data_IF_184571652587
#
_entry.id   IF_184571652587
#
_cell.length_a   1.000
_cell.length_b   1.000
_cell.length_c   1.000
_cell.angle_alpha   90.00
_cell.angle_beta   90.00
_cell.angle_gamma   90.00
#
_symmetry.space_group_name_H-M   'P 1'
#
loop_
_entity.id
_entity.type
_entity.pdbx_description
1 polymer ?
#
# COMPACT_ATOMS: atom_id res chain seq x y z
N UNK A 1 20.16 -15.96 -11.19
CA UNK A 1 19.06 -15.48 -10.29
C UNK A 1 20.15 -14.29 -9.46
N UNK A 2 19.79 -12.85 -9.92
CA UNK A 2 19.78 -11.69 -9.54
C UNK A 2 19.24 -11.93 -7.85
N UNK A 3 20.02 -12.32 -7.03
CA UNK A 3 19.50 -11.84 -5.80
C UNK A 3 19.41 -10.59 -5.32
N UNK A 4 18.32 -10.01 -5.04
CA UNK A 4 17.99 -8.74 -4.82
C UNK A 4 18.76 -8.15 -3.77
N UNK A 5 19.39 -7.37 -3.57
CA UNK A 5 20.11 -6.26 -2.69
C UNK A 5 19.24 -6.77 -1.25
N UNK A 6 20.16 -7.17 -0.21
CA UNK A 6 19.47 -7.58 1.16
C UNK A 6 18.51 -6.84 1.57
N UNK A 7 19.02 -5.50 1.32
CA UNK A 7 18.05 -4.14 1.88
C UNK A 7 17.05 -4.06 1.09
N UNK A 8 16.77 -4.13 -0.05
CA UNK A 8 15.50 -4.18 -0.48
C UNK A 8 14.26 -5.40 -0.24
N UNK A 9 15.17 -6.16 0.37
CA UNK A 9 14.18 -7.31 0.15
C UNK A 9 14.24 -7.21 1.90
N UNK A 10 14.83 -6.19 2.85
CA UNK A 10 14.34 -6.58 4.12
C UNK A 10 13.43 -5.24 4.07
N UNK A 11 13.19 -4.23 2.84
CA UNK A 11 11.98 -3.42 3.12
C UNK A 11 10.91 -3.99 2.60
N UNK A 12 11.09 -5.41 1.33
CA UNK A 12 9.41 -5.16 1.26
C UNK A 12 9.02 -6.10 2.24
N UNK A 13 9.93 -7.08 3.16
CA UNK A 13 9.49 -7.70 4.36
C UNK A 13 8.19 -6.91 5.39
N UNK A 14 9.35 -5.72 5.24
CA UNK A 14 8.47 -4.65 5.83
C UNK A 14 7.52 -3.97 5.78
N UNK A 15 7.19 -3.98 4.56
CA UNK A 15 6.13 -3.89 3.66
C UNK A 15 5.27 -4.70 3.87
N UNK A 16 5.28 -5.71 3.53
CA UNK A 16 4.54 -7.08 4.22
C UNK A 16 3.98 -7.43 5.31
N UNK A 17 4.95 -6.96 6.10
CA UNK A 17 4.55 -7.11 7.42
C UNK A 17 3.15 -5.73 7.77
N UNK A 18 3.63 -4.66 7.55
CA UNK A 18 2.77 -3.56 7.91
C UNK A 18 1.50 -3.39 7.23
N UNK A 19 1.50 -3.77 5.53
CA UNK A 19 0.09 -4.07 5.14
C UNK A 19 -0.51 -5.21 5.81
N UNK A 20 0.12 -5.93 5.93
CA UNK A 20 -0.58 -7.49 6.84
C UNK A 20 -1.55 -7.08 8.01
N UNK A 21 -0.54 -6.04 9.05
CA UNK A 21 -1.00 -5.53 10.23
C UNK A 21 -2.31 -4.42 9.60
N UNK A 22 -2.05 -3.14 8.77
CA UNK A 22 -2.96 -2.65 8.49
C UNK A 22 -4.42 -3.26 7.90
N UNK A 23 -3.90 -4.29 6.75
CA UNK A 23 -5.29 -5.03 6.53
C UNK A 23 -6.11 -5.45 7.76
N UNK A 24 -5.50 -5.74 8.29
CA UNK A 24 -6.36 -6.97 9.43
C UNK A 24 -6.89 -5.99 10.59
N UNK A 25 -6.19 -4.67 11.05
CA UNK A 25 -6.87 -3.42 11.79
C UNK A 25 -7.83 -3.23 11.14
N UNK A 26 -7.97 -2.81 10.04
CA UNK A 26 -9.18 -2.26 8.95
C UNK A 26 -10.27 -3.23 8.67
N UNK A 27 -9.59 -4.87 8.75
CA UNK A 27 -10.84 -5.71 8.75
C UNK A 27 -11.73 -5.65 10.34
N UNK A 28 -10.73 -5.50 10.97
CA UNK A 28 -11.61 -5.34 12.34
C UNK A 28 -12.45 -4.44 12.54
N UNK A 29 -12.38 -3.20 12.14
CA UNK A 29 -12.83 -1.59 12.42
C UNK A 29 -14.52 -1.45 11.40
N UNK A 30 -14.03 -2.62 10.48
CA UNK A 30 -14.69 -2.14 9.40
C UNK A 30 -16.02 -3.26 9.45
N UNK A 31 -15.50 -4.41 9.67
CA UNK A 31 -16.64 -5.61 9.82
C UNK A 31 -16.07 -6.63 10.57
N UNK A 32 -17.28 -7.66 11.54
CA UNK A 32 -17.39 -8.38 12.42
C UNK A 32 -17.09 -9.81 12.09
N UNK A 33 -15.29 -9.81 11.84
CA UNK A 33 -14.99 -10.99 11.12
C UNK A 33 -14.25 -11.38 12.24
N UNK A 34 -14.20 -12.88 12.34
CA UNK A 34 -13.38 -13.87 13.31
C UNK A 34 -12.19 -13.75 12.83
N UNK A 35 -11.46 -14.39 13.76
CA UNK A 35 -9.80 -14.28 13.72
C UNK A 35 -9.65 -14.98 12.14
N UNK A 36 -9.88 -15.78 11.79
CA UNK A 36 -9.48 -16.18 10.51
C UNK A 36 -9.38 -15.16 9.25
N UNK A 37 -11.17 -14.74 9.21
CA UNK A 37 -11.71 -13.31 8.44
C UNK A 37 -10.55 -12.69 8.42
N UNK A 38 -10.13 -12.31 9.48
CA UNK A 38 -8.98 -10.93 9.67
C UNK A 38 -7.79 -11.19 9.68
N UNK A 39 -7.37 -12.08 9.29
CA UNK A 39 -5.99 -12.33 9.21
C UNK A 39 -6.06 -12.43 7.61
N UNK A 40 -7.02 -13.24 7.40
CA UNK A 40 -6.58 -13.57 5.63
C UNK A 40 -6.66 -12.31 5.06
N UNK A 41 -8.15 -11.29 5.41
CA UNK A 41 -7.75 -10.29 5.00
C UNK A 41 -6.77 -9.31 5.02
N UNK A 42 -5.93 -9.22 5.59
CA UNK A 42 -4.48 -8.99 6.45
C UNK A 42 -3.63 -9.40 5.21
N UNK A 43 -3.62 -10.80 4.95
CA UNK A 43 -2.75 -11.72 4.34
C UNK A 43 -3.02 -10.71 2.72
N UNK A 44 -4.43 -11.11 2.09
CA UNK A 44 -4.80 -10.59 0.80
C UNK A 44 -4.46 -9.00 0.55
N UNK A 45 -4.64 -8.63 2.06
CA UNK A 45 -3.97 -6.83 1.94
C UNK A 45 -2.24 -7.05 1.66
N UNK A 46 -1.83 -7.68 2.71
CA UNK A 46 0.42 -7.53 2.00
C UNK A 46 0.30 -8.02 0.92
N UNK A 47 -0.21 -9.49 0.46
CA UNK A 47 0.37 -10.10 -0.92
C UNK A 47 -0.23 -9.90 -1.96
N UNK A 48 -1.63 -9.21 -2.38
CA UNK A 48 -2.06 -8.94 -3.55
C UNK A 48 -1.49 -7.70 -4.20
N UNK A 49 -1.13 -7.07 -3.45
CA UNK A 49 -0.17 -6.11 -4.57
C UNK A 49 1.09 -6.47 -5.29
N UNK A 50 1.83 -7.29 -4.36
CA UNK A 50 3.11 -7.93 -5.13
C UNK A 50 2.82 -9.05 -6.45
N UNK A 51 1.64 -9.93 -5.81
CA UNK A 51 0.99 -11.09 -7.27
C UNK A 51 0.04 -10.34 -8.19
N UNK A 52 -0.53 -8.98 -7.86
CA UNK A 52 -0.57 -8.67 -9.43
C UNK A 52 0.96 -8.08 -10.15
N UNK A 53 1.66 -7.41 -9.38
CA UNK A 53 2.59 -6.93 -9.63
C UNK A 53 3.17 -8.06 -10.68
N UNK A 54 3.83 -9.47 -10.10
CA UNK A 54 4.76 -10.22 -10.41
C UNK A 54 3.78 -10.91 -12.19
N UNK A 55 2.57 -11.16 -12.04
CA UNK A 55 1.37 -11.19 -12.78
C UNK A 55 1.82 -10.66 -13.99
N UNK A 56 2.03 -9.35 -14.33
CA UNK A 56 2.22 -8.67 -14.67
C UNK A 56 3.44 -8.65 -15.32
N UNK A 57 4.65 -8.34 -15.00
CA UNK A 57 5.77 -8.98 -15.50
C UNK A 57 6.16 -9.89 -15.87
N UNK A 58 5.54 -10.77 -15.61
CA UNK A 58 5.90 -12.61 -16.06
C UNK A 58 6.76 -13.06 -14.64
N UNK A 59 6.81 -12.48 -13.35
CA UNK A 59 7.72 -12.93 -12.71
C UNK A 59 7.23 -14.48 -11.99
N UNK A 60 6.73 -15.58 -12.52
CA UNK A 60 5.93 -16.74 -12.16
C UNK A 60 6.70 -17.82 -11.33
N UNK A 61 6.17 -18.40 -10.69
CA UNK A 61 6.31 -17.95 -9.40
C UNK A 61 6.07 -16.47 -8.10
N UNK A 62 4.83 -15.91 -8.45
CA UNK A 62 5.20 -14.78 -7.34
C UNK A 62 5.92 -14.48 -6.46
N UNK A 63 6.82 -14.05 -5.95
CA UNK A 63 8.07 -14.07 -4.81
C UNK A 63 7.06 -14.67 -3.77
N UNK A 64 6.26 -13.66 -3.52
CA UNK A 64 5.16 -14.47 -1.99
C UNK A 64 5.02 -15.44 -2.16
N UNK A 65 4.97 -16.46 -3.13
CA UNK A 65 4.59 -18.31 -2.94
C UNK A 65 5.78 -18.84 -3.24
N UNK A 66 6.85 -17.99 -3.46
CA UNK A 66 8.63 -19.16 -3.35
C UNK A 66 9.12 -18.55 -2.22
N UNK A 67 9.17 -17.39 -1.38
CA UNK A 67 9.40 -17.25 -0.21
C UNK A 67 8.69 -17.31 1.00
N UNK A 68 8.66 -18.34 1.91
CA UNK A 68 7.74 -18.39 2.97
C UNK A 68 7.93 -17.16 4.19
N UNK A 69 8.90 -16.63 4.07
CA UNK A 69 9.13 -14.88 4.93
C UNK A 69 7.81 -13.93 5.05
N UNK A 70 7.34 -14.11 3.14
CA UNK A 70 6.45 -12.72 3.04
C UNK A 70 4.96 -13.43 3.44
N UNK A 71 4.62 -14.74 3.80
CA UNK A 71 3.53 -15.14 4.43
C UNK A 71 3.81 -15.38 6.01
N UNK A 72 4.54 -15.38 6.42
CA UNK A 72 4.91 -15.50 7.66
C UNK A 72 4.72 -14.44 8.69
N UNK A 73 5.31 -13.38 7.57
CA UNK A 73 5.22 -12.01 8.02
C UNK A 73 3.49 -11.37 7.78
N UNK A 74 2.80 -11.09 6.88
CA UNK A 74 1.87 -11.01 6.71
C UNK A 74 0.81 -11.86 7.73
N UNK A 75 0.72 -13.02 8.55
CA UNK A 75 0.04 -14.08 9.01
C UNK A 75 0.64 -13.32 10.23
N UNK A 76 1.81 -13.09 10.58
CA UNK A 76 2.16 -12.32 12.01
C UNK A 76 1.45 -10.57 12.11
N UNK A 77 1.35 -10.07 11.03
CA UNK A 77 0.87 -8.74 11.31
C UNK A 77 -0.64 -8.63 11.07
N UNK A 78 -1.26 -9.85 10.64
CA UNK A 78 -2.77 -10.29 11.23
C UNK A 78 -3.07 -10.79 12.43
N UNK A 79 -2.18 -11.79 12.98
CA UNK A 79 -2.24 -11.74 14.34
C UNK A 79 -2.25 -10.91 15.59
N UNK A 80 -1.46 -10.23 15.25
CA UNK A 80 -0.83 -9.13 16.12
C UNK A 80 -2.07 -8.02 16.22
N UNK A 81 -2.77 -7.29 14.88
CA UNK A 81 -3.83 -6.72 14.60
C UNK A 81 -4.95 -7.53 15.49
N UNK A 82 -5.05 -8.47 15.52
CA UNK A 82 -6.24 -8.97 15.83
C UNK A 82 -5.85 -9.13 17.69
N UNK A 83 -5.09 -9.49 17.92
CA UNK A 83 -4.88 -9.17 19.51
C UNK A 83 -5.05 -7.50 19.56
N UNK A 84 -4.48 -6.56 19.16
CA UNK A 84 -4.42 -5.30 19.27
C UNK A 84 -6.02 -4.45 19.20
N UNK A 85 -6.83 -5.58 18.48
CA UNK A 85 -8.56 -5.51 18.57
C UNK A 85 -9.18 -4.72 19.61
N UNK A 86 -8.23 -5.05 20.94
CA UNK A 86 -9.63 -4.74 22.16
C UNK A 86 -8.93 -2.89 22.27
N UNK A 87 -8.23 -2.40 21.29
CA UNK A 87 -7.74 -0.83 21.89
C UNK A 87 -8.48 -0.14 20.09
N UNK A 88 -9.81 -0.62 19.63
CA UNK A 88 -9.42 0.01 18.50
C UNK A 88 -10.45 1.20 18.01
N UNK A 89 -10.75 1.89 19.23
CA UNK A 89 -10.93 3.24 19.83
C UNK A 89 -10.06 4.13 19.60
N UNK A 90 -8.62 3.61 19.65
CA UNK A 90 -7.40 4.53 19.27
C UNK A 90 -6.64 4.55 18.08
N UNK A 91 -7.31 3.64 17.49
CA UNK A 91 -6.56 2.81 15.95
C UNK A 91 -6.59 3.78 14.45
N UNK A 92 -7.37 4.70 14.62
CA UNK A 92 -7.40 5.45 13.09
C UNK A 92 -6.35 6.18 12.74
N UNK A 93 -5.21 6.61 13.67
CA UNK A 93 -4.25 7.31 12.90
C UNK A 93 -3.05 6.23 12.53
N UNK A 94 -2.60 5.11 14.03
CA UNK A 94 -2.17 3.92 13.23
C UNK A 94 -2.19 3.48 12.12
N UNK A 95 -3.42 3.21 11.89
CA UNK A 95 -4.23 2.67 10.81
C UNK A 95 -3.40 3.21 9.51
N UNK A 96 -3.86 4.71 9.76
CA UNK A 96 -3.45 5.65 8.01
C UNK A 96 -2.12 5.54 8.46
N UNK A 97 -1.26 5.62 8.83
CA UNK A 97 0.13 5.73 9.17
C UNK A 97 1.09 4.53 8.38
N UNK A 98 0.52 3.52 9.15
CA UNK A 98 0.86 2.18 8.07
C UNK A 98 0.50 2.02 7.54
N UNK A 99 -0.52 2.15 6.85
CA UNK A 99 -0.80 2.56 5.46
C UNK A 99 -0.08 3.47 4.64
N UNK A 100 0.42 4.74 5.24
CA UNK A 100 1.05 5.76 4.46
C UNK A 100 2.27 4.88 4.20
N UNK A 101 2.77 4.31 5.15
CA UNK A 101 3.81 3.33 5.36
C UNK A 101 4.56 2.42 4.44
N UNK A 102 3.34 1.39 4.00
CA UNK A 102 3.25 0.74 3.07
C UNK A 102 2.95 0.46 2.08
N UNK A 103 2.29 1.70 2.09
CA UNK A 103 1.84 2.88 -0.09
C UNK A 103 3.25 3.21 -0.22
N UNK A 104 3.93 3.33 0.56
CA UNK A 104 5.67 4.38 0.14
C UNK A 104 6.38 3.15 0.00
N UNK A 105 6.55 1.97 0.57
CA UNK A 105 7.40 1.10 0.36
C UNK A 105 7.40 0.19 -0.91
N UNK A 106 5.80 -0.09 -1.11
CA UNK A 106 5.76 -1.13 -2.51
C UNK A 106 5.66 0.11 -3.45
N UNK A 107 5.50 1.87 -3.41
CA UNK A 107 5.73 1.97 -4.49
C UNK A 107 6.87 2.36 -4.74
N UNK A 108 8.14 2.34 -4.23
CA UNK A 108 9.17 2.02 -4.91
C UNK A 108 9.80 1.01 -5.20
N UNK A 109 9.30 -0.16 -4.56
CA UNK A 109 9.84 -1.64 -4.80
C UNK A 109 9.28 -2.05 -6.10
N UNK A 110 7.80 -1.87 -6.07
CA UNK A 110 6.90 -2.07 -7.31
C UNK A 110 7.75 -1.56 -8.77
N UNK A 111 8.31 -0.34 -8.75
CA UNK A 111 8.61 0.74 -9.44
C UNK A 111 10.04 0.02 -9.69
N UNK A 112 11.15 -0.33 -8.86
CA UNK A 112 12.22 -0.88 -9.10
C UNK A 112 12.31 -1.99 -9.87
N UNK A 113 11.44 -3.24 -9.30
CA UNK A 113 11.06 -4.16 -9.84
C UNK A 113 11.38 -4.08 -11.15
N UNK A 114 9.71 -3.26 -11.43
CA UNK A 114 9.35 -3.15 -13.23
C UNK A 114 10.43 -2.74 -14.24
N UNK A 115 11.29 -1.74 -13.26
CA UNK A 115 12.49 -1.35 -14.42
C UNK A 115 13.74 -2.46 -14.76
N UNK A 116 13.91 -3.54 -13.24
CA UNK A 116 14.78 -4.39 -13.43
C UNK A 116 14.10 -5.49 -14.01
N UNK A 117 12.93 -5.34 -14.78
CA UNK A 117 12.09 -6.00 -15.35
C UNK A 117 12.08 -6.08 -16.91
N UNK A 118 12.76 -4.84 -17.08
CA UNK A 118 13.02 -4.22 -18.54
C UNK A 118 11.95 -3.77 -19.27
N UNK A 119 10.77 -3.29 -18.18
CA UNK A 119 9.90 -2.18 -18.28
C UNK A 119 10.09 -0.46 -18.58
N UNK A 120 9.75 0.38 -19.48
CA UNK A 120 10.08 1.35 -19.87
C UNK A 120 9.15 2.15 -18.38
N UNK A 121 9.61 3.70 -18.59
CA UNK A 121 10.04 4.60 -17.03
C UNK A 121 8.18 4.73 -16.97
N UNK A 122 7.44 4.80 -17.98
CA UNK A 122 6.06 5.45 -17.59
C UNK A 122 5.19 3.80 -17.42
N UNK A 123 5.66 2.84 -17.95
CA UNK A 123 4.89 1.40 -17.34
C UNK A 123 5.50 1.10 -16.33
N UNK A 124 6.76 1.75 -15.90
CA UNK A 124 7.24 1.05 -14.28
C UNK A 124 6.69 2.17 -13.35
N UNK A 125 6.48 3.27 -13.64
CA UNK A 125 5.97 4.21 -12.61
C UNK A 125 4.60 3.84 -12.40
N UNK A 126 3.55 3.48 -13.45
CA UNK A 126 2.74 2.81 -13.30
C UNK A 126 1.92 1.35 -12.16
N UNK A 127 3.47 0.47 -12.73
CA UNK A 127 3.38 -0.46 -12.40
C UNK A 127 3.76 -0.48 -10.26
N UNK A 128 4.30 0.82 -10.47
CA UNK A 128 4.93 1.06 -8.88
C UNK A 128 3.46 1.76 -7.83
N UNK A 129 2.75 2.10 -8.71
CA UNK A 129 1.37 2.55 -7.91
C UNK A 129 0.04 1.67 -7.73
N UNK A 130 -0.12 0.31 -8.95
CA UNK A 130 -0.37 -0.58 -9.23
C UNK A 130 -0.22 -1.35 -7.75
N UNK A 131 1.02 -1.82 -7.57
CA UNK A 131 1.72 -2.39 -6.78
C UNK A 131 1.35 -2.16 -5.13
N UNK A 132 1.65 -0.40 -5.27
CA UNK A 132 1.37 -0.05 -3.49
C UNK A 132 0.01 0.02 -3.88
N UNK A 133 -0.98 0.77 -4.33
CA UNK A 133 -2.81 0.60 -4.05
C UNK A 133 -3.26 -0.78 -3.61
N UNK A 134 -2.72 -1.44 -4.84
CA UNK A 134 -3.26 -2.92 -5.43
C UNK A 134 -3.53 -3.91 -4.46
N UNK A 135 -2.72 -4.14 -2.92
CA UNK A 135 -3.88 -4.67 -1.76
C UNK A 135 -4.80 -4.15 -1.28
N UNK A 136 -4.74 -2.63 -0.99
CA UNK A 136 -5.62 -2.13 -0.65
C UNK A 136 -6.82 -2.10 -1.04
N UNK A 137 -6.85 -1.71 -2.27
CA UNK A 137 -7.73 -1.86 -3.30
C UNK A 137 -8.75 -3.10 -3.03
N UNK A 138 -7.97 -4.50 -3.14
CA UNK A 138 -8.86 -5.56 -2.89
C UNK A 138 -9.25 -5.56 -1.84
N UNK A 139 -8.24 -5.55 -0.47
CA UNK A 139 -9.14 -5.02 0.37
C UNK A 139 -10.53 -4.05 0.54
N UNK A 140 -10.81 -3.06 0.13
CA UNK A 140 -11.47 -2.09 0.70
C UNK A 140 -12.56 -3.03 -0.68
N UNK A 141 -12.37 -3.33 -1.63
CA UNK A 141 -13.49 -4.06 -2.68
C UNK A 141 -13.72 -5.15 -1.82
N UNK A 142 -14.02 -6.03 -1.29
CA UNK A 142 -13.80 -7.50 -0.12
C UNK A 142 -15.01 -6.83 0.94
N UNK A 143 -14.76 -6.06 1.42
CA UNK A 143 -15.38 -5.51 2.24
C UNK A 143 -16.41 -4.24 2.01
N UNK A 144 -16.53 -4.56 0.44
CA UNK A 144 -17.20 -3.49 -0.32
C UNK A 144 -17.62 -2.11 0.34
N UNK A 145 -16.70 -1.59 0.11
CA UNK A 145 -16.37 -0.09 0.46
C UNK A 145 -15.41 0.26 -0.94
N UNK A 146 -15.93 1.53 -1.49
CA UNK A 146 -15.49 2.22 -2.26
C UNK A 146 -13.82 2.43 -1.54
N UNK A 147 -13.06 1.47 -2.91
CA UNK A 147 -11.26 2.12 -2.76
C UNK A 147 -10.93 3.01 -2.03
N UNK A 148 -10.12 3.27 -1.08
CA UNK A 148 -9.45 4.68 -0.61
C UNK A 148 -8.87 5.17 -2.45
N UNK A 149 -8.48 4.50 -2.53
CA UNK A 149 -7.55 5.25 -4.02
C UNK A 149 -8.42 6.12 -5.31
N UNK A 150 -9.55 5.42 -4.87
CA UNK A 150 -10.86 6.19 -5.75
C UNK A 150 -11.36 7.24 -5.35
N UNK A 151 -11.50 6.96 -3.61
CA UNK A 151 -11.92 8.49 -3.26
C UNK A 151 -11.03 9.23 -2.76
N UNK A 152 -9.84 9.54 -2.68
CA UNK A 152 -8.77 10.25 -2.24
C UNK A 152 -8.04 10.73 -3.03
N UNK A 153 -7.43 11.75 -4.08
CA UNK A 153 -6.75 11.47 -4.97
C UNK A 153 -5.37 11.80 -4.60
N UNK A 154 -5.20 12.36 -3.39
CA UNK A 154 -3.90 12.59 -2.60
C UNK A 154 -2.94 10.96 -2.42
N UNK A 155 -3.81 9.64 -2.77
CA UNK A 155 -4.11 8.38 -2.25
C UNK A 155 -2.64 8.41 -3.31
N UNK A 156 -3.34 8.30 -4.86
CA UNK A 156 -2.26 7.66 -5.59
C UNK A 156 -1.17 8.45 -5.96
N UNK A 157 -1.38 10.16 -6.13
CA UNK A 157 -0.63 11.06 -6.15
C UNK A 157 1.24 10.62 -5.46
N UNK A 158 1.27 10.57 -4.39
CA UNK A 158 2.56 10.63 -3.60
C UNK A 158 3.16 9.16 -3.64
N UNK A 159 2.41 8.32 -4.28
CA UNK A 159 2.95 6.50 -4.48
C UNK A 159 3.75 6.67 -6.20
N UNK A 160 2.73 7.78 -6.70
CA UNK A 160 3.25 7.98 -8.23
C UNK A 160 4.26 8.69 -8.12
N UNK A 161 4.33 9.87 -7.13
CA UNK A 161 5.85 10.59 -6.87
C UNK A 161 7.11 9.67 -6.84
N UNK A 162 6.98 9.00 -5.14
CA UNK A 162 7.76 7.86 -4.90
C UNK A 162 8.82 6.79 -5.96
N UNK A 163 7.39 6.35 -7.20
CA UNK A 163 7.64 5.66 -8.24
C UNK A 163 8.63 6.55 -9.52
N UNK A 164 8.24 7.58 -9.27
CA UNK A 164 8.80 8.48 -10.45
C UNK A 164 10.17 8.57 -9.83
N UNK A 165 10.74 9.08 -8.80
CA UNK A 165 11.71 9.39 -7.59
C UNK A 165 12.90 7.68 -7.89
N UNK A 166 11.99 6.72 -8.06
CA UNK A 166 12.65 5.44 -8.18
C UNK A 166 13.28 5.32 -9.19
N UNK A 167 12.44 5.47 -10.66
CA UNK A 167 12.47 5.05 -12.00
C UNK A 167 13.36 6.26 -12.50
N UNK A 168 13.57 7.74 -11.89
CA UNK A 168 14.80 8.47 -12.36
C UNK A 168 15.88 8.02 -11.64
N UNK A 169 15.85 8.16 -10.49
CA UNK A 169 17.17 7.39 -9.62
C UNK A 169 17.79 6.05 -10.34
N UNK A 170 17.20 5.11 -11.09
CA UNK A 170 17.48 4.07 -11.72
C UNK A 170 18.08 3.97 -12.92
N UNK A 171 17.61 5.25 -13.64
CA UNK A 171 18.28 5.45 -14.93
C UNK A 171 19.19 6.33 -14.55
N UNK A 172 19.51 7.11 -13.67
CA UNK A 172 21.04 8.23 -13.64
C UNK A 172 21.56 7.36 -12.81
N UNK A 173 21.73 5.75 -12.85
CA UNK A 173 22.64 4.38 -12.01
C UNK A 173 23.10 5.28 -10.59
N UNK A 174 22.16 6.28 -9.56
CA UNK A 174 22.42 5.96 -8.26
C UNK A 174 21.21 5.60 -7.28
N UNK A 175 20.68 4.63 -8.19
CA UNK A 175 20.08 3.95 -7.29
C UNK A 175 20.49 3.16 -6.09
N UNK A 176 19.66 2.83 -4.85
CA UNK A 176 20.46 2.19 -3.86
C UNK A 176 19.55 2.79 -2.56
N UNK A 177 20.17 2.24 -1.42
CA UNK A 177 18.99 2.25 0.11
C UNK A 177 18.56 3.36 0.09
N UNK A 178 19.76 4.90 0.10
CA UNK A 178 19.28 5.93 0.30
C UNK A 178 18.39 6.44 -0.91
N UNK A 179 18.49 6.07 -2.42
CA UNK A 179 17.41 6.39 -2.77
C UNK A 179 16.27 6.30 -2.89
N UNK A 180 15.96 4.34 -2.39
CA UNK A 180 14.81 4.15 -2.32
C UNK A 180 14.35 4.33 -0.76
N UNK A 181 14.47 5.01 0.24
CA UNK A 181 14.37 5.59 1.49
C UNK A 181 13.80 7.08 1.23
N UNK A 182 14.89 7.29 0.53
CA UNK A 182 14.46 9.15 0.15
C UNK A 182 13.15 8.92 -0.67
N UNK A 183 13.09 8.55 -1.45
CA UNK A 183 11.39 8.06 -2.44
C UNK A 183 10.64 7.86 -1.53
N UNK A 184 10.81 6.64 -0.98
CA UNK A 184 9.56 6.27 0.21
C UNK A 184 9.31 7.42 1.45
N UNK A 185 10.30 8.35 1.65
CA UNK A 185 10.01 9.72 2.56
C UNK A 185 9.39 10.75 2.37
N UNK A 186 9.48 10.75 0.99
CA UNK A 186 8.71 11.48 0.31
C UNK A 186 7.19 11.14 0.37
N UNK A 187 7.04 10.13 -0.16
CA UNK A 187 5.66 9.70 -0.39
C UNK A 187 4.91 9.86 0.48
N UNK A 188 5.65 9.18 1.93
CA UNK A 188 5.17 9.27 3.40
C UNK A 188 4.59 10.42 3.77
N UNK A 189 5.96 11.45 3.18
CA UNK A 189 5.63 13.24 4.10
C UNK A 189 3.92 13.55 3.52
N UNK A 190 4.18 13.26 1.81
CA UNK A 190 2.82 14.10 1.28
C UNK A 190 1.95 13.51 1.42
N UNK A 191 1.95 11.97 1.61
CA UNK A 191 0.78 11.53 2.03
C UNK A 191 0.20 11.93 3.56
N UNK A 192 1.11 12.13 4.82
CA UNK A 192 0.89 12.65 5.97
C UNK A 192 0.45 14.03 5.85
N UNK A 193 0.85 14.52 5.18
CA UNK A 193 0.64 16.33 5.17
C UNK A 193 -0.69 16.40 4.51
N UNK A 194 -1.17 15.59 3.42
CA UNK A 194 -2.23 15.49 2.71
C UNK A 194 -3.48 15.02 3.55
N UNK A 195 -3.28 14.18 4.57
CA UNK A 195 -4.28 13.87 5.79
C UNK A 195 -4.34 14.54 6.65
N UNK A 196 -3.59 15.53 6.95
CA UNK A 196 -3.24 16.44 8.60
C UNK A 196 -4.02 17.32 7.92
N UNK A 197 -3.48 17.68 6.73
CA UNK A 197 -4.33 19.44 6.20
C UNK A 197 -5.73 18.85 5.54
N UNK A 198 -6.70 17.59 5.38
CA UNK A 198 -7.72 17.19 4.67
C UNK A 198 -7.70 17.92 3.48
N UNK A 199 -6.37 17.93 2.81
CA UNK A 199 -6.14 18.46 0.99
C UNK A 199 -6.59 17.04 0.37
N UNK A 200 -7.98 17.17 -0.50
CA UNK A 200 -8.51 16.44 -1.59
C UNK A 200 -8.47 17.40 -2.53
N UNK A 201 -8.32 16.46 -3.60
CA UNK A 201 -8.36 17.14 -4.85
C UNK A 201 -9.77 17.32 -5.38
N UNK A 202 -9.72 18.68 -6.49
CA UNK A 202 -11.08 18.72 -7.43
C UNK A 202 -11.88 17.91 -7.26
N UNK A 203 -12.90 18.19 -7.03
CA UNK A 203 -14.08 16.83 -6.96
C UNK A 203 -14.88 17.72 -8.54
N UNK A 204 -15.09 16.84 -9.14
CA UNK A 204 -15.95 17.10 -10.56
C UNK A 204 -17.38 17.92 -10.10
N UNK A 205 -17.01 19.21 -10.92
CA UNK A 205 -18.04 20.23 -10.94
C UNK A 205 -19.80 19.54 -10.76
N UNK A 206 -20.56 19.79 -9.47
CA UNK A 206 -21.90 19.27 -9.60
C UNK A 206 -21.91 18.37 -8.53
N UNK A 207 -20.86 18.01 -7.90
CA UNK A 207 -21.12 16.66 -7.16
C UNK A 207 -21.59 17.43 -5.77
N UNK A 208 -22.73 17.73 -5.45
CA UNK A 208 -23.59 18.51 -3.86
C UNK A 208 -23.31 17.81 -2.85
N UNK A 209 -22.88 18.27 -2.08
CA UNK A 209 -22.28 18.32 -0.66
C UNK A 209 -23.63 17.67 -0.41
N UNK A 210 -23.79 16.31 0.54
CA UNK A 210 -25.03 15.75 1.13
C UNK A 210 -25.45 16.37 2.41
N UNK A 211 -24.63 17.34 2.58
CA UNK A 211 -24.91 18.06 4.25
C UNK A 211 -26.13 19.33 4.34
N UNK A 212 -27.01 18.72 4.56
CA UNK A 212 -28.41 19.37 4.17
C UNK A 212 -29.42 18.27 4.66
N UNK A 213 -29.54 17.56 5.12
CA UNK A 213 -30.78 16.74 5.31
C UNK A 213 -30.95 16.17 7.02
N UNK A 214 -31.15 17.27 7.94
CA UNK A 214 -31.56 17.16 9.04
C UNK A 214 -32.03 18.70 9.59
N UNK A 215 -32.64 19.39 9.26
CA UNK A 215 -33.40 20.56 9.73
C UNK A 215 -34.83 20.72 8.82
N UNK A 216 -35.63 19.89 9.40
CA UNK A 216 -37.34 20.58 9.28
C UNK A 216 -38.04 19.59 9.53
N UNK A 217 -39.44 19.41 10.83
CA UNK A 217 -40.11 19.33 10.89
C UNK A 217 -40.09 17.46 12.24
#
# INVERSE_FOLDING_TARGET
>A
MASEPPLLLVLDLTGTFVFGLNGALTAVRTARLDVVGVVTLGMITALGGGVIRDGIIGAIPPATFRDWRYFTLAFAGGLIAFGLSRWLNRLEMPITVLDALGLSVFAVIGAAKAVEFGLGAGPAVLLGVVTAVGGGTIRDALLTEIPTVLRSELYAIPAMVAAAMTVAAMHLNIYGLPAALAAAAVCFAIRMVGVRFRLNAPRPPGARDGDGATEHR
#
